data_IF_130261259956
#
_entry.id   IF_130261259956
#
_cell.length_a   1.000
_cell.length_b   1.000
_cell.length_c   1.000
_cell.angle_alpha   90.00
_cell.angle_beta   90.00
_cell.angle_gamma   90.00
#
_symmetry.space_group_name_H-M   'P 1'
#
loop_
_entity.id
_entity.type
_entity.pdbx_description
1 polymer ?
#
# COMPACT_ATOMS: atom_id res chain seq x y z
N UNK A 1 7.55 1.85 -2.92
CA UNK A 1 6.85 2.99 -2.56
C UNK A 1 6.79 2.49 -1.12
N UNK A 2 7.42 3.73 -0.22
CA UNK A 2 7.67 3.31 0.83
C UNK A 2 6.94 4.84 1.58
N UNK A 3 6.36 4.79 2.85
CA UNK A 3 6.27 6.27 4.07
C UNK A 3 5.38 7.41 3.19
N UNK A 4 4.53 6.78 2.57
CA UNK A 4 3.61 7.79 1.94
C UNK A 4 2.52 7.64 2.87
N UNK A 5 1.83 8.86 2.54
CA UNK A 5 0.54 9.29 3.28
C UNK A 5 -0.89 9.39 1.60
N UNK A 6 -1.49 8.94 1.57
CA UNK A 6 -2.44 8.82 0.73
C UNK A 6 -4.03 9.17 0.97
N UNK A 7 -4.34 11.01 0.72
CA UNK A 7 -4.99 11.28 1.57
C UNK A 7 -6.83 11.59 0.95
N UNK A 8 -8.09 11.21 1.06
CA UNK A 8 -8.88 11.92 0.06
C UNK A 8 -8.58 11.68 -1.38
N UNK A 9 -8.29 10.28 -1.60
CA UNK A 9 -8.30 10.17 -3.25
C UNK A 9 -9.38 9.16 -3.74
N UNK A 10 -10.11 9.28 -4.74
CA UNK A 10 -10.67 8.48 -5.47
C UNK A 10 -10.11 6.93 -5.68
N UNK A 11 -8.74 6.82 -6.76
CA UNK A 11 -8.68 5.72 -7.03
C UNK A 11 -6.93 5.70 -7.33
N UNK A 12 -6.36 4.52 -7.51
CA UNK A 12 -5.09 4.21 -8.14
C UNK A 12 -3.86 4.84 -7.35
N UNK A 13 -3.96 4.04 -6.16
CA UNK A 13 -2.92 4.37 -5.28
C UNK A 13 -1.56 3.47 -5.26
N UNK A 14 -1.19 2.37 -6.44
CA UNK A 14 -1.08 2.91 -7.72
C UNK A 14 -2.69 2.05 -8.51
N UNK A 15 -2.51 2.26 -9.52
CA UNK A 15 -2.94 1.22 -10.96
C UNK A 15 -0.99 0.58 -11.25
N UNK A 16 -1.08 -0.51 -10.86
CA UNK A 16 0.25 -0.73 -11.16
C UNK A 16 0.14 -2.04 -12.26
N UNK A 17 1.06 -2.33 -13.33
CA UNK A 17 0.90 -2.69 -14.27
C UNK A 17 2.44 -3.58 -14.61
N UNK A 18 2.31 -4.67 -14.64
CA UNK A 18 3.67 -5.40 -15.34
C UNK A 18 4.99 -5.21 -14.23
N UNK A 19 5.65 -6.42 -14.04
CA UNK A 19 6.76 -6.78 -13.17
C UNK A 19 6.38 -6.70 -11.58
N UNK A 20 7.29 -6.43 -10.88
CA UNK A 20 7.49 -6.16 -9.55
C UNK A 20 7.32 -4.89 -8.85
N UNK A 21 6.36 -4.96 -7.83
CA UNK A 21 6.68 -3.85 -7.68
C UNK A 21 6.40 -3.84 -5.51
N UNK A 22 6.86 -2.91 -4.43
CA UNK A 22 6.65 -3.19 -3.16
C UNK A 22 6.20 -2.10 -2.69
N UNK A 23 5.35 -1.95 -1.44
CA UNK A 23 4.94 -1.14 -1.56
C UNK A 23 4.87 -1.21 0.44
N UNK A 24 5.22 -0.38 1.02
CA UNK A 24 5.21 -0.28 2.32
C UNK A 24 5.19 0.41 3.51
N UNK A 25 5.19 0.56 4.70
CA UNK A 25 4.88 1.92 5.66
C UNK A 25 3.85 2.66 5.37
N UNK A 26 2.86 2.59 4.25
CA UNK A 26 1.73 3.74 3.74
C UNK A 26 0.86 3.77 4.56
N UNK A 27 0.27 4.90 4.51
CA UNK A 27 -0.82 5.00 5.37
C UNK A 27 -1.71 6.13 4.36
N UNK A 28 -3.46 4.63 3.89
CA UNK A 28 -4.15 5.12 3.06
C UNK A 28 -5.65 5.44 3.64
N UNK A 29 -5.73 6.67 3.92
CA UNK A 29 -6.93 7.38 3.70
C UNK A 29 -8.08 8.15 3.27
N UNK A 30 -9.29 7.72 3.63
CA UNK A 30 -10.59 7.97 2.71
C UNK A 30 -9.59 7.74 1.52
N UNK A 31 -9.44 6.16 1.43
CA UNK A 31 -8.95 6.21 -0.32
C UNK A 31 -10.12 4.72 -0.54
N UNK A 32 -10.81 5.43 -1.49
CA UNK A 32 -11.95 4.50 -2.08
C UNK A 32 -11.69 3.52 -3.06
N UNK A 33 -10.67 3.17 -3.95
CA UNK A 33 -10.18 2.37 -4.59
C UNK A 33 -8.60 2.55 -4.58
N UNK A 34 -8.17 1.71 -4.01
CA UNK A 34 -7.21 1.75 -3.51
C UNK A 34 -5.67 1.38 -4.35
N UNK A 35 -4.87 0.27 -4.15
CA UNK A 35 -3.97 -0.54 -4.74
C UNK A 35 -4.52 -1.32 -6.12
N UNK A 36 -4.32 -1.10 -7.53
CA UNK A 36 -5.49 -1.99 -8.39
C UNK A 36 -3.85 -2.33 -8.85
N UNK A 37 -3.49 -4.14 -8.43
CA UNK A 37 -2.32 -5.04 -9.54
C UNK A 37 -2.92 -5.54 -10.80
N UNK A 38 -2.38 -5.56 -11.80
CA UNK A 38 -2.78 -5.72 -13.06
C UNK A 38 -2.11 -6.25 -14.30
N UNK A 39 -2.26 -6.90 -15.52
CA UNK A 39 -1.68 -7.42 -16.35
C UNK A 39 -0.51 -8.08 -16.24
N UNK A 40 -0.54 -9.12 -15.01
CA UNK A 40 0.62 -9.66 -14.65
C UNK A 40 1.69 -9.11 -13.69
N UNK A 41 1.19 -7.72 -13.10
CA UNK A 41 1.61 -7.78 -11.71
C UNK A 41 2.31 -8.45 -10.75
N UNK A 42 2.93 -8.32 -9.95
CA UNK A 42 3.57 -9.01 -8.67
C UNK A 42 3.63 -7.83 -7.77
N UNK A 43 3.17 -7.85 -6.68
CA UNK A 43 2.99 -6.83 -5.57
C UNK A 43 3.10 -7.48 -4.22
N UNK A 44 4.45 -6.76 -3.59
CA UNK A 44 4.65 -6.93 -2.40
C UNK A 44 3.79 -5.94 -1.43
N UNK A 45 2.59 -6.13 -0.68
CA UNK A 45 2.48 -5.02 0.20
C UNK A 45 2.14 -5.47 1.83
N UNK A 46 3.56 -4.03 2.39
CA UNK A 46 3.32 -4.79 4.18
C UNK A 46 3.06 -3.39 4.51
N UNK A 47 2.87 -3.69 6.08
CA UNK A 47 3.20 -3.23 6.78
C UNK A 47 2.51 -1.33 6.51
N UNK A 48 1.19 -1.48 5.86
CA UNK A 48 1.01 -0.36 5.72
C UNK A 48 -0.70 -0.21 6.18
N UNK A 49 -1.31 0.63 6.50
CA UNK A 49 -2.59 1.15 7.38
C UNK A 49 -3.47 1.60 5.89
N UNK A 50 -4.94 1.56 6.38
CA UNK A 50 -6.08 1.73 5.89
C UNK A 50 -6.83 2.52 6.82
N UNK A 51 -7.23 3.50 6.70
CA UNK A 51 -8.96 4.30 7.33
C UNK A 51 -9.45 4.67 6.40
N UNK A 52 -11.23 4.17 6.58
CA UNK A 52 -12.03 4.96 6.19
C UNK A 52 -11.88 4.94 4.90
N UNK A 53 -11.46 3.64 4.13
CA UNK A 53 -11.42 2.66 3.11
C UNK A 53 -12.34 1.23 2.68
N UNK A 54 -12.77 1.00 1.65
CA UNK A 54 -13.44 -0.04 1.33
C UNK A 54 -12.56 -0.93 0.21
N UNK A 55 -11.73 -0.51 -0.61
CA UNK A 55 -10.77 -1.55 -0.90
C UNK A 55 -9.60 -0.80 -1.47
N UNK A 56 -9.06 -1.66 -0.15
CA UNK A 56 -6.97 -1.64 0.11
C UNK A 56 -6.41 -2.32 -1.14
N UNK A 57 -6.42 -3.45 -1.28
CA UNK A 57 -5.78 -4.48 -2.73
C UNK A 57 -6.85 -5.17 -3.24
N UNK A 58 -6.64 -4.77 -4.70
CA UNK A 58 -7.85 -5.47 -5.74
C UNK A 58 -6.76 -5.66 -6.75
N UNK A 59 -7.16 -6.86 -7.30
CA UNK A 59 -7.11 -6.90 -9.18
C UNK A 59 -7.90 -6.85 -10.06
N UNK A 60 -7.55 -6.08 -11.20
CA UNK A 60 -8.06 -5.78 -12.63
C UNK A 60 -7.13 -6.63 -13.59
N UNK A 61 -7.88 -7.64 -14.51
CA UNK A 61 -6.38 -7.90 -15.64
C UNK A 61 -5.66 -8.58 -15.00
N UNK A 62 -5.34 -10.15 -14.29
CA UNK A 62 -4.77 -11.12 -14.19
C UNK A 62 -3.19 -10.17 -12.90
N UNK A 63 -3.71 -9.16 -12.30
CA UNK A 63 -2.59 -9.11 -11.40
C UNK A 63 -2.88 -9.57 -10.07
N UNK A 64 -1.86 -10.03 -9.05
CA UNK A 64 -1.26 -10.68 -8.07
C UNK A 64 -0.46 -9.88 -7.19
N UNK A 65 -1.16 -9.80 -5.65
CA UNK A 65 -0.27 -9.73 -4.35
C UNK A 65 0.23 -10.56 -3.39
N UNK A 66 0.96 -10.49 -2.49
CA UNK A 66 1.17 -10.64 -1.35
C UNK A 66 1.33 -9.45 -0.12
N UNK A 67 0.57 -10.11 0.63
CA UNK A 67 -0.29 -8.49 1.37
C UNK A 67 0.72 -9.79 3.11
N UNK A 68 1.13 -8.81 3.50
CA UNK A 68 1.43 -9.19 4.97
C UNK A 68 1.82 -7.83 6.31
N UNK A 69 1.35 -8.24 7.13
CA UNK A 69 1.19 -7.05 8.29
C UNK A 69 0.37 -6.00 8.65
N UNK A 70 -0.67 -5.96 7.27
CA UNK A 70 -1.20 -4.76 6.97
C UNK A 70 -2.69 -4.48 7.63
N UNK A 71 -2.66 -3.24 8.09
CA UNK A 71 -4.12 -2.46 9.24
C UNK A 71 -5.08 -2.48 8.18
N UNK A 72 -6.24 -3.14 7.69
CA UNK A 72 -7.33 -2.60 6.87
C UNK A 72 -8.04 -2.14 7.04
N UNK A 73 -8.71 -1.78 8.83
CA UNK A 73 -9.58 -0.81 9.35
C UNK A 73 -10.76 -1.27 8.95
N UNK A 74 -11.52 -2.30 7.95
CA UNK A 74 -12.69 -2.35 7.17
C UNK A 74 -12.64 -2.55 6.10
N UNK A 75 -11.41 -1.98 5.22
CA UNK A 75 -11.11 -2.34 4.01
C UNK A 75 -10.90 -3.75 3.50
N UNK A 76 -11.02 -4.31 2.39
CA UNK A 76 -10.48 -5.42 2.16
C UNK A 76 -9.34 -5.43 1.13
N UNK A 77 -8.57 -6.71 0.95
CA UNK A 77 -7.83 -7.31 0.13
C UNK A 77 -8.38 -8.13 -0.34
N UNK A 78 -8.88 -8.21 -1.97
CA UNK A 78 -9.46 -9.07 -3.02
C UNK A 78 -8.26 -9.34 -4.10
N UNK A 79 -7.00 -9.17 -4.24
CA UNK A 79 -6.32 -9.49 -4.97
C UNK A 79 -5.76 -11.21 -5.13
N UNK A 80 -5.19 -11.57 -5.92
CA UNK A 80 -5.17 -12.94 -6.18
C UNK A 80 -3.64 -12.86 -5.38
N UNK A 81 -3.27 -14.70 -4.65
CA UNK A 81 -1.94 -14.24 -4.18
C UNK A 81 -0.52 -14.52 -5.37
N UNK A 82 0.40 -13.49 -5.16
CA UNK A 82 1.38 -13.51 -5.24
C UNK A 82 2.66 -14.28 -5.53
N UNK A 83 3.88 -14.03 -5.75
CA UNK A 83 5.26 -14.87 -5.66
C UNK A 83 6.29 -14.15 -5.35
N UNK A 84 6.06 -12.87 -5.30
CA UNK A 84 7.31 -11.91 -4.75
C UNK A 84 7.30 -11.78 -3.42
N UNK A 85 8.05 -12.48 -2.98
CA UNK A 85 8.34 -11.94 -1.49
C UNK A 85 9.40 -11.49 -1.14
N UNK A 86 10.43 -11.34 -1.82
CA UNK A 86 11.72 -10.76 -1.64
C UNK A 86 12.55 -9.58 -2.51
N UNK A 87 12.18 -8.28 -2.82
CA UNK A 87 12.69 -7.61 -3.16
C UNK A 87 14.03 -7.31 -3.13
N UNK A 88 14.83 -7.32 -4.13
CA UNK A 88 16.49 -6.90 -4.09
C UNK A 88 16.76 -5.89 -3.35
N UNK A 89 16.59 -5.32 -2.67
CA UNK A 89 17.15 -3.76 -1.64
C UNK A 89 16.91 -4.00 -0.26
N UNK A 90 17.78 -3.56 0.65
CA UNK A 90 17.58 -3.60 2.33
C UNK A 90 16.39 -2.36 2.57
N UNK A 91 15.00 -2.73 3.33
CA UNK A 91 14.33 -1.89 3.90
C UNK A 91 14.25 -2.56 5.51
N UNK A 92 13.44 -1.62 6.02
CA UNK A 92 13.01 -1.56 7.64
C UNK A 92 11.41 -1.42 7.80
N UNK A 93 10.86 -2.23 8.30
CA UNK A 93 9.24 -2.18 8.26
C UNK A 93 9.25 -1.50 9.63
N UNK A 94 8.37 -0.65 9.57
CA UNK A 94 7.75 -0.29 10.89
C UNK A 94 6.63 -1.03 11.29
N UNK A 95 6.32 -1.59 13.07
CA UNK A 95 5.70 -1.94 13.45
C UNK A 95 4.13 -1.14 13.09
N UNK A 96 3.04 -2.26 12.16
CA UNK A 96 2.53 -1.18 11.38
C UNK A 96 1.34 -0.40 12.03
N UNK A 97 1.04 -0.57 13.48
CA UNK A 97 0.50 -0.21 14.61
C UNK A 97 1.04 1.67 14.47
N UNK A 98 2.35 1.86 14.36
CA UNK A 98 3.20 3.10 14.62
C UNK A 98 3.52 3.37 13.00
N UNK A 99 3.04 3.14 12.13
CA UNK A 99 3.03 3.73 10.59
C UNK A 99 1.81 4.97 10.63
N UNK A 100 1.36 5.03 10.93
CA UNK A 100 0.22 6.22 10.91
C UNK A 100 0.62 7.30 11.45
N UNK A 101 1.57 7.26 12.95
CA UNK A 101 1.94 8.05 13.85
C UNK A 101 3.34 8.72 13.16
N UNK A 102 3.99 7.27 12.32
CA UNK A 102 5.59 8.09 11.75
C UNK A 102 5.44 8.65 10.52
N UNK A 103 4.69 7.90 9.74
CA UNK A 103 4.13 9.08 8.55
C UNK A 103 3.47 9.84 8.24
N UNK A 104 2.48 10.06 9.37
CA UNK A 104 0.94 11.29 8.91
C UNK A 104 2.13 12.80 9.66
N UNK A 105 2.43 14.09 8.59
CA UNK A 105 3.02 14.74 9.75
C UNK A 105 4.32 14.97 9.31
N UNK A 106 5.20 14.04 9.25
CA UNK A 106 6.44 13.86 8.04
C UNK A 106 6.71 13.81 7.21
N UNK A 107 5.18 13.15 6.01
CA UNK A 107 5.44 13.20 4.52
C UNK A 107 5.28 14.31 4.51
N UNK A 108 5.93 14.60 2.91
CA UNK A 108 5.21 16.13 2.31
C UNK A 108 6.34 17.06 2.76
N UNK A 109 6.27 18.14 1.79
CA UNK A 109 6.63 19.03 2.96
C UNK A 109 6.47 19.77 4.20
N UNK A 110 7.38 19.90 5.16
CA UNK A 110 7.28 20.37 6.39
C UNK A 110 7.95 21.46 6.52
N UNK A 111 7.27 22.45 7.36
CA UNK A 111 7.77 23.71 7.45
C UNK A 111 8.97 23.71 8.56
N UNK A 112 9.95 24.59 9.06
CA UNK A 112 10.83 24.56 10.27
C UNK A 112 10.85 25.79 10.66
N UNK A 113 10.60 26.29 11.58
CA UNK A 113 10.62 28.11 11.86
C UNK A 113 12.14 28.07 13.01
#
# INVERSE_FOLDING_TARGET
MANNHWQNLNSRTPSFRFGTGHIFNSVFDSNADGINTRDGAQLLVQNSVWSDATKAIKSTDEGFAVSEGNIFNGAKDTAPNGTFTDPPYSFTLLDAEDVTSSVVGTAGATLQF
#
